data_IF_112549953263
#
_entry.id   IF_112549953263
#
_cell.length_a   1.000
_cell.length_b   1.000
_cell.length_c   1.000
_cell.angle_alpha   90.00
_cell.angle_beta   90.00
_cell.angle_gamma   90.00
#
_symmetry.space_group_name_H-M   'P 1'
#
loop_
_entity.id
_entity.type
_entity.pdbx_description
1 polymer ?
#
# COMPACT_ATOMS: atom_id res chain seq x y z
N UNK A 1 3.03 -13.14 13.29
CA UNK A 1 3.61 -12.88 15.19
C UNK A 1 3.11 -14.11 16.19
N UNK A 2 3.72 -13.99 17.13
CA UNK A 2 3.32 -14.81 17.53
C UNK A 2 3.24 -14.25 19.33
N UNK A 3 2.20 -14.47 19.85
CA UNK A 3 2.04 -14.05 20.94
C UNK A 3 2.62 -15.00 21.47
N UNK A 4 3.66 -14.73 22.75
CA UNK A 4 4.12 -15.80 23.77
C UNK A 4 3.71 -15.41 25.12
N UNK A 5 3.56 -16.15 26.11
CA UNK A 5 2.89 -15.91 27.05
C UNK A 5 4.20 -14.90 27.99
N UNK A 6 5.44 -14.87 27.51
CA UNK A 6 6.64 -13.50 27.55
C UNK A 6 6.12 -12.59 27.21
N UNK A 7 5.51 -11.96 26.48
CA UNK A 7 4.98 -10.86 25.79
C UNK A 7 4.03 -10.19 26.68
N UNK A 8 3.27 -11.18 27.51
CA UNK A 8 2.11 -10.98 28.14
C UNK A 8 2.37 -10.14 29.96
N UNK A 9 3.96 -10.35 29.92
CA UNK A 9 4.42 -10.09 30.95
C UNK A 9 4.60 -8.25 31.59
N UNK A 10 4.68 -8.39 32.11
CA UNK A 10 4.65 -6.51 32.78
C UNK A 10 5.34 -5.84 32.19
N UNK A 11 6.55 -6.47 32.30
CA UNK A 11 8.02 -5.88 31.79
C UNK A 11 8.16 -5.83 30.37
N UNK A 12 7.67 -6.72 29.67
CA UNK A 12 7.50 -6.84 28.14
C UNK A 12 6.45 -5.58 27.71
N UNK A 13 5.54 -5.61 28.55
CA UNK A 13 4.43 -4.56 27.94
C UNK A 13 4.97 -3.13 28.47
N UNK A 14 5.70 -2.76 29.62
CA UNK A 14 6.21 -1.68 29.70
C UNK A 14 7.50 -1.52 28.44
N UNK A 15 8.50 -2.32 28.26
CA UNK A 15 9.31 -2.28 27.27
C UNK A 15 8.68 -1.99 25.50
N UNK A 16 7.55 -2.30 24.98
CA UNK A 16 6.71 -2.56 23.84
C UNK A 16 5.61 -1.24 23.93
N UNK A 17 6.10 -0.58 25.10
CA UNK A 17 5.68 0.93 24.88
C UNK A 17 6.01 1.78 24.01
N UNK A 18 5.56 2.77 22.93
CA UNK A 18 6.15 3.92 22.30
C UNK A 18 6.72 4.48 23.45
N UNK A 19 7.59 4.69 24.76
CA UNK A 19 7.63 5.58 25.92
C UNK A 19 9.27 5.55 25.07
N UNK A 20 9.64 7.25 24.32
CA UNK A 20 10.66 7.28 24.04
C UNK A 20 12.16 7.44 25.21
N UNK A 21 13.39 6.50 25.12
CA UNK A 21 14.25 6.11 25.83
C UNK A 21 15.10 6.87 25.83
N UNK A 22 15.17 8.12 24.90
CA UNK A 22 16.60 8.79 25.18
C UNK A 22 16.51 10.09 25.55
N UNK A 23 15.18 10.15 26.46
CA UNK A 23 15.15 11.81 27.21
C UNK A 23 14.60 12.75 26.61
N UNK A 24 14.64 12.23 25.00
CA UNK A 24 13.94 13.74 24.26
C UNK A 24 12.43 13.46 24.16
N UNK A 25 11.37 14.40 24.42
CA UNK A 25 10.24 14.75 24.40
C UNK A 25 9.45 14.71 23.28
N UNK A 26 9.03 13.51 23.42
CA UNK A 26 7.71 13.09 21.90
C UNK A 26 7.01 13.85 21.63
N UNK A 27 6.76 14.98 22.42
CA UNK A 27 5.33 15.91 22.21
C UNK A 27 5.40 16.66 20.69
N UNK A 28 4.17 16.72 20.11
CA UNK A 28 4.05 17.52 18.58
C UNK A 28 4.41 18.98 19.08
N UNK A 29 5.65 18.98 18.08
CA UNK A 29 6.05 20.52 18.31
C UNK A 29 4.86 21.64 17.60
N UNK A 30 4.42 22.88 18.41
CA UNK A 30 3.97 23.91 17.71
C UNK A 30 2.25 23.06 17.03
N UNK A 31 2.09 22.25 17.74
CA UNK A 31 0.76 21.60 17.73
C UNK A 31 0.66 20.72 16.20
N UNK A 32 1.77 20.69 15.33
CA UNK A 32 1.32 19.88 13.99
C UNK A 32 1.26 20.98 13.01
N UNK A 33 1.42 22.31 13.36
CA UNK A 33 1.90 23.28 12.33
C UNK A 33 3.09 23.64 11.83
N UNK A 34 2.64 24.23 10.33
CA UNK A 34 4.07 24.36 9.95
C UNK A 34 4.60 23.28 8.86
N UNK A 35 5.55 23.94 8.01
CA UNK A 35 5.83 22.85 6.36
C UNK A 35 6.48 21.80 6.67
N UNK A 36 7.10 21.59 8.04
CA UNK A 36 7.62 19.69 7.82
C UNK A 36 6.98 19.26 9.03
N UNK A 37 5.32 19.62 9.36
CA UNK A 37 4.45 18.84 10.54
C UNK A 37 3.38 18.29 9.41
N UNK A 38 2.76 17.53 9.98
CA UNK A 38 1.19 17.08 9.31
C UNK A 38 -0.08 18.31 9.41
N UNK A 39 -0.03 19.42 9.79
CA UNK A 39 -0.89 20.04 10.41
C UNK A 39 -1.24 20.19 11.67
N UNK A 40 -1.51 21.36 11.81
CA UNK A 40 -2.53 21.58 12.99
C UNK A 40 -4.08 21.25 13.28
N UNK A 41 -4.31 21.11 14.45
CA UNK A 41 -5.67 20.38 14.68
C UNK A 41 -6.46 21.67 14.58
N UNK A 42 -6.15 22.72 14.86
CA UNK A 42 -6.70 24.19 14.60
C UNK A 42 -7.27 24.71 13.78
N UNK A 43 -7.00 24.13 12.90
CA UNK A 43 -6.82 24.05 10.87
C UNK A 43 -8.03 23.39 10.54
N UNK A 44 -8.25 22.40 11.05
CA UNK A 44 -9.06 20.76 10.60
C UNK A 44 -10.44 21.12 9.96
N UNK A 45 -11.22 22.23 11.35
CA UNK A 45 -12.26 22.24 10.61
C UNK A 45 -12.21 23.03 9.37
N UNK A 46 -11.51 23.91 9.05
CA UNK A 46 -11.64 24.83 7.94
C UNK A 46 -10.92 24.03 6.58
N UNK A 47 -10.01 23.44 6.93
CA UNK A 47 -9.65 22.37 5.60
C UNK A 47 -10.49 21.38 5.23
N UNK A 48 -11.52 20.95 6.07
CA UNK A 48 -12.52 19.89 5.74
C UNK A 48 -14.04 20.77 5.23
N UNK A 49 -14.05 22.14 5.14
CA UNK A 49 -15.01 22.78 4.72
C UNK A 49 -14.49 23.08 3.23
N UNK A 50 -13.32 23.08 3.41
CA UNK A 50 -12.53 24.04 1.90
C UNK A 50 -12.62 22.41 0.44
N UNK A 51 -12.07 21.57 1.66
CA UNK A 51 -11.91 20.31 0.91
C UNK A 51 -13.30 19.87 -0.01
N UNK A 52 -14.34 20.34 1.07
CA UNK A 52 -16.04 19.94 0.30
C UNK A 52 -15.82 20.67 -0.74
N UNK A 53 -16.10 21.91 -0.67
CA UNK A 53 -15.94 23.01 -1.59
C UNK A 53 -14.84 22.64 -2.86
N UNK A 54 -13.77 22.54 -2.52
CA UNK A 54 -13.42 21.94 -4.14
C UNK A 54 -13.62 20.45 -4.91
N UNK A 55 -13.94 19.98 -3.87
CA UNK A 55 -14.94 18.58 -5.04
C UNK A 55 -15.43 18.55 -5.39
N UNK A 56 -17.22 19.42 -4.59
CA UNK A 56 -18.40 20.20 -5.39
C UNK A 56 -17.73 20.75 -6.17
N UNK A 57 -16.79 21.80 -6.82
CA UNK A 57 -16.17 22.36 -7.94
C UNK A 57 -15.59 21.05 -9.02
N UNK A 58 -14.94 20.03 -8.47
CA UNK A 58 -14.50 19.46 -9.24
C UNK A 58 -15.45 18.49 -10.25
N UNK A 59 -16.53 17.73 -9.35
CA UNK A 59 -17.87 17.00 -9.64
C UNK A 59 -18.95 17.95 -10.81
N UNK A 60 -18.77 19.63 -10.60
CA UNK A 60 -19.25 20.07 -11.31
C UNK A 60 -18.61 20.45 -13.04
N UNK A 61 -17.25 20.70 -12.48
CA UNK A 61 -16.67 21.07 -13.68
C UNK A 61 -16.31 20.17 -14.41
N UNK A 62 -16.20 18.33 -14.38
CA UNK A 62 -16.40 17.58 -14.86
C UNK A 62 -17.87 17.04 -15.39
N UNK A 63 -19.27 17.77 -14.80
CA UNK A 63 -20.27 17.43 -15.64
C UNK A 63 -20.84 18.62 -16.25
N UNK A 64 -19.84 19.95 -16.05
CA UNK A 64 -19.70 21.04 -17.07
C UNK A 64 -19.02 20.88 -18.23
N UNK A 65 -18.13 20.04 -18.39
CA UNK A 65 -17.09 19.22 -19.32
C UNK A 65 -17.92 19.12 -20.71
N UNK A 66 -18.25 20.26 -22.06
CA UNK A 66 -18.79 19.01 -23.08
C UNK A 66 -17.99 17.54 -23.03
N UNK A 67 -18.55 16.55 -23.42
CA UNK A 67 -17.92 15.37 -24.09
C UNK A 67 -17.65 15.05 -24.75
N UNK A 68 -16.06 15.70 -24.59
CA UNK A 68 -14.87 15.88 -25.76
C UNK A 68 -14.99 14.51 -26.65
N UNK A 69 -15.47 14.41 -27.50
CA UNK A 69 -15.20 13.13 -28.42
C UNK A 69 -13.96 12.62 -28.99
N UNK A 70 -12.93 13.66 -28.45
CA UNK A 70 -11.68 13.54 -28.62
C UNK A 70 -11.37 12.31 -27.23
N UNK A 71 -12.04 11.37 -27.18
CA UNK A 71 -11.66 10.14 -26.64
C UNK A 71 -10.03 9.80 -27.05
N UNK A 72 -9.08 9.92 -26.56
CA UNK A 72 -7.93 8.92 -26.20
C UNK A 72 -8.60 8.55 -25.51
N UNK A 73 -9.38 7.47 -25.95
CA UNK A 73 -9.78 6.44 -25.06
C UNK A 73 -8.59 5.99 -23.91
N UNK A 74 -8.39 5.87 -23.19
CA UNK A 74 -6.75 5.10 -22.35
C UNK A 74 -7.11 3.84 -22.86
N UNK A 75 -6.12 3.24 -23.87
CA UNK A 75 -6.37 2.37 -24.76
C UNK A 75 -6.92 1.13 -23.77
N UNK A 76 -8.12 0.74 -24.35
CA UNK A 76 -8.82 -0.39 -23.13
C UNK A 76 -7.73 -1.83 -23.19
N UNK A 77 -6.67 -1.77 -22.59
CA UNK A 77 -5.64 -2.74 -22.33
C UNK A 77 -6.76 -3.52 -22.06
N UNK A 78 -7.47 -4.56 -22.77
CA UNK A 78 -8.10 -6.00 -22.69
C UNK A 78 -6.75 -6.39 -21.26
N UNK A 79 -6.95 -6.64 -20.67
CA UNK A 79 -6.25 -7.51 -19.39
C UNK A 79 -6.23 -8.79 -20.18
N UNK A 80 -5.45 -8.72 -21.69
CA UNK A 80 -4.97 -10.28 -22.02
C UNK A 80 -4.37 -11.11 -21.24
N UNK A 81 -5.28 -11.82 -19.95
CA UNK A 81 -5.02 -12.70 -19.00
C UNK A 81 -5.23 -14.40 -19.58
N UNK A 82 -4.90 -14.39 -20.58
CA UNK A 82 -4.81 -15.77 -21.59
C UNK A 82 -3.28 -15.77 -21.81
N UNK A 83 -2.35 -15.98 -20.90
CA UNK A 83 -0.98 -16.46 -21.07
C UNK A 83 -1.06 -17.52 -21.51
N UNK A 84 -0.42 -18.07 -22.34
CA UNK A 84 -0.41 -19.83 -22.83
C UNK A 84 0.60 -20.11 -22.04
N UNK A 85 0.97 -21.57 -21.75
CA UNK A 85 1.34 -21.85 -20.66
C UNK A 85 2.74 -22.36 -21.43
N UNK A 86 3.04 -22.00 -22.56
CA UNK A 86 4.49 -22.07 -23.71
C UNK A 86 4.76 -20.37 -23.02
N UNK A 87 3.79 -19.35 -22.91
CA UNK A 87 4.29 -18.25 -23.07
C UNK A 87 5.13 -18.21 -21.49
N UNK A 88 4.36 -18.71 -20.35
CA UNK A 88 4.67 -18.78 -19.25
C UNK A 88 6.47 -19.15 -19.25
N UNK A 89 6.30 -20.40 -19.34
CA UNK A 89 7.79 -21.32 -19.41
C UNK A 89 8.85 -20.15 -20.19
N UNK A 90 8.63 -19.63 -21.29
CA UNK A 90 9.69 -18.73 -21.88
C UNK A 90 9.95 -18.06 -20.97
N UNK A 91 8.81 -16.80 -20.43
CA UNK A 91 8.86 -16.06 -19.83
C UNK A 91 10.23 -16.21 -17.76
N UNK A 92 9.69 -17.78 -17.74
CA UNK A 92 10.76 -18.28 -16.31
C UNK A 92 11.87 -18.14 -16.90
N UNK A 93 12.15 -18.71 -18.38
CA UNK A 93 13.28 -19.10 -18.93
C UNK A 93 14.14 -17.64 -18.90
N UNK A 94 13.90 -16.70 -19.48
CA UNK A 94 13.86 -15.12 -19.79
C UNK A 94 14.83 -14.82 -18.12
N UNK A 95 14.12 -15.03 -16.87
CA UNK A 95 14.34 -14.30 -15.74
C UNK A 95 14.97 -15.55 -15.36
N UNK A 96 15.69 -16.46 -15.51
CA UNK A 96 16.54 -17.76 -14.65
C UNK A 96 17.87 -17.29 -15.12
N UNK A 97 17.67 -16.56 -16.71
CA UNK A 97 18.70 -16.28 -17.03
C UNK A 97 19.40 -14.87 -16.93
N UNK A 98 18.44 -14.17 -16.39
CA UNK A 98 18.74 -12.91 -16.56
C UNK A 98 19.52 -12.64 -15.34
N UNK A 99 19.56 -13.16 -14.42
CA UNK A 99 20.72 -13.22 -13.01
C UNK A 99 21.95 -13.91 -13.60
N UNK A 100 22.48 -14.37 -15.11
CA UNK A 100 23.39 -15.08 -14.79
C UNK A 100 24.67 -14.32 -16.00
N UNK A 101 24.53 -12.66 -15.96
CA UNK A 101 25.12 -11.94 -16.56
C UNK A 101 25.33 -11.03 -16.05
N UNK A 102 26.74 -9.89 -16.17
CA UNK A 102 26.64 -8.63 -15.44
C UNK A 102 25.68 -7.18 -15.62
N UNK A 103 25.50 -7.48 -16.89
CA UNK A 103 24.34 -6.52 -17.32
C UNK A 103 22.60 -7.24 -17.29
N UNK A 104 22.15 -7.24 -15.93
CA UNK A 104 20.29 -7.25 -15.77
C UNK A 104 19.75 -6.54 -17.19
N UNK A 105 19.32 -6.82 -17.47
CA UNK A 105 18.30 -6.57 -18.36
C UNK A 105 16.64 -6.22 -17.31
N UNK A 106 16.57 -5.06 -16.60
CA UNK A 106 15.46 -4.80 -15.85
C UNK A 106 14.11 -4.47 -16.54
N UNK A 107 14.51 -4.52 -18.02
CA UNK A 107 13.55 -3.86 -19.02
C UNK A 107 12.32 -5.48 -19.32
N UNK A 108 13.14 -6.40 -19.73
CA UNK A 108 12.83 -7.94 -19.89
C UNK A 108 12.18 -8.21 -18.48
N UNK A 109 13.24 -8.06 -17.33
CA UNK A 109 12.39 -9.02 -16.17
C UNK A 109 10.55 -7.78 -15.68
N UNK A 110 10.86 -6.93 -16.36
CA UNK A 110 9.71 -6.29 -15.78
C UNK A 110 8.46 -6.43 -16.92
N UNK A 111 8.89 -6.70 -18.27
CA UNK A 111 8.01 -7.62 -18.76
C UNK A 111 7.37 -8.80 -19.55
N UNK A 112 8.22 -9.68 -18.21
CA UNK A 112 7.97 -10.80 -17.62
C UNK A 112 7.45 -11.28 -16.30
N UNK A 113 7.02 -10.33 -15.71
CA UNK A 113 6.31 -10.18 -14.20
C UNK A 113 5.38 -10.16 -14.08
N UNK A 114 4.65 -10.97 -15.13
CA UNK A 114 3.25 -11.78 -15.30
C UNK A 114 3.39 -12.97 -14.82
N UNK A 115 4.47 -13.78 -15.22
CA UNK A 115 4.16 -14.73 -15.09
C UNK A 115 4.95 -15.60 -13.81
N UNK A 116 5.18 -14.81 -12.91
CA UNK A 116 5.22 -15.25 -11.26
C UNK A 116 3.87 -14.75 -10.59
N UNK A 117 3.23 -14.12 -11.15
CA UNK A 117 2.18 -13.55 -10.04
C UNK A 117 0.87 -14.44 -10.00
N UNK A 118 1.09 -15.14 -8.55
CA UNK A 118 0.42 -16.12 -8.07
C UNK A 118 -0.14 -15.49 -7.25
N UNK A 119 -1.41 -15.21 -7.05
CA UNK A 119 -1.97 -14.98 -5.53
C UNK A 119 -1.17 -15.72 -4.67
N UNK A 120 -1.51 -14.74 -3.31
CA UNK A 120 -1.20 -16.26 -1.71
C UNK A 120 -2.38 -16.74 -1.58
N UNK A 121 -1.84 -18.51 -1.47
CA UNK A 121 -2.71 -19.27 -0.88
C UNK A 121 -4.07 -19.20 0.30
N UNK A 122 -5.11 -18.70 -0.38
CA UNK A 122 -6.15 -18.39 0.23
C UNK A 122 -6.28 -18.91 1.78
N UNK A 123 -5.96 -20.07 1.83
CA UNK A 123 -6.29 -21.19 3.02
C UNK A 123 -5.30 -21.16 4.05
N UNK A 124 -4.68 -19.67 4.83
CA UNK A 124 -4.08 -19.97 5.98
C UNK A 124 -4.90 -20.29 6.95
N UNK A 125 -4.93 -21.39 8.11
CA UNK A 125 -5.93 -21.55 8.63
C UNK A 125 -5.67 -20.62 9.94
N UNK A 126 -7.16 -19.83 9.74
CA UNK A 126 -7.34 -18.89 11.63
C UNK A 126 -7.75 -19.79 12.65
N UNK A 127 -6.84 -19.92 13.76
CA UNK A 127 -6.81 -20.60 14.77
C UNK A 127 -7.49 -19.89 15.36
N UNK A 128 -9.25 -20.14 15.65
CA UNK A 128 -9.93 -19.64 16.38
C UNK A 128 -9.64 -20.45 17.96
N UNK A 129 -9.06 -19.83 19.30
CA UNK A 129 -9.02 -20.58 19.74
C UNK A 129 -9.51 -19.87 21.26
N UNK A 130 -11.14 -20.22 21.77
CA UNK A 130 -11.79 -19.69 22.52
C UNK A 130 -11.59 -21.15 23.16
N UNK A 131 -11.31 -21.09 24.37
CA UNK A 131 -12.04 -21.91 25.70
C UNK A 131 -11.45 -21.15 27.04
N UNK A 132 -12.18 -20.69 27.79
CA UNK A 132 -12.45 -20.36 29.24
C UNK A 132 -12.27 -21.55 29.88
N UNK A 133 -11.77 -22.24 30.60
CA UNK A 133 -12.50 -22.75 32.39
C UNK A 133 -11.72 -22.10 33.93
N UNK A 134 -12.89 -21.76 34.62
CA UNK A 134 -12.66 -22.03 35.90
C UNK A 134 -11.45 -21.05 36.97
#
# INVERSE_FOLDING_TARGET
>A
MTRTERATSPRALLKDRSEAKNGMDASIRKGGAGAHNWGSLDDEARLEDEADLDEEQAFQEDNSRPADTGATKRPDVERKNSITDEDREKALNVRKNALKGNNVDLSAIARTSMAVSSSPPKEAPIATGTSSPQ
#
